data_IF_867702269698
#
_entry.id   IF_867702269698
#
_cell.length_a   1.000
_cell.length_b   1.000
_cell.length_c   1.000
_cell.angle_alpha   90.00
_cell.angle_beta   90.00
_cell.angle_gamma   90.00
#
_symmetry.space_group_name_H-M   'P 1'
#
loop_
_entity.id
_entity.type
_entity.pdbx_description
1 polymer ?
#
# COMPACT_ATOMS: atom_id res chain seq x y z
N UNK A 1 -24.43 -10.63 -1.64
CA UNK A 1 -23.72 -10.77 -2.91
C UNK A 1 -22.97 -9.79 -3.93
N UNK A 2 -23.60 -9.05 -4.24
CA UNK A 2 -23.57 -7.97 -5.53
C UNK A 2 -22.92 -7.37 -4.98
N UNK A 3 -23.29 -6.34 -3.82
CA UNK A 3 -22.48 -5.35 -3.40
C UNK A 3 -21.26 -5.87 -2.80
N UNK A 4 -20.82 -7.20 -2.30
CA UNK A 4 -19.36 -7.95 -1.69
C UNK A 4 -18.17 -7.65 -3.17
N UNK A 5 -19.11 -8.44 -4.24
CA UNK A 5 -18.36 -8.16 -5.17
C UNK A 5 -17.88 -7.12 -5.54
N UNK A 6 -18.75 -6.03 -5.58
CA UNK A 6 -18.46 -4.98 -6.45
C UNK A 6 -17.27 -4.42 -5.81
N UNK A 7 -17.46 -4.15 -4.54
CA UNK A 7 -16.65 -3.65 -3.27
C UNK A 7 -14.67 -4.02 -3.58
N UNK A 8 -15.24 -5.79 -4.17
CA UNK A 8 -14.09 -6.51 -4.17
C UNK A 8 -13.37 -6.04 -5.07
N UNK A 9 -14.30 -6.22 -6.52
CA UNK A 9 -13.26 -5.18 -7.62
C UNK A 9 -12.94 -4.01 -7.28
N UNK A 10 -13.72 -3.08 -6.71
CA UNK A 10 -13.01 -2.01 -6.68
C UNK A 10 -11.88 -1.72 -6.21
N UNK A 11 -11.91 -2.45 -4.98
CA UNK A 11 -10.35 -2.66 -4.17
C UNK A 11 -9.56 -2.93 -5.06
N UNK A 12 -9.47 -4.50 -5.82
CA UNK A 12 -8.34 -4.89 -7.16
C UNK A 12 -8.29 -4.01 -7.65
N UNK A 13 -9.14 -3.05 -8.50
CA UNK A 13 -8.42 -1.42 -9.19
C UNK A 13 -7.82 -0.34 -8.31
N UNK A 14 -8.06 -0.31 -7.06
CA UNK A 14 -7.10 0.69 -6.76
C UNK A 14 -5.72 0.21 -6.00
N UNK A 15 -5.60 -1.28 -5.78
CA UNK A 15 -4.84 -1.85 -5.55
C UNK A 15 -3.78 -1.51 -6.62
N UNK A 16 -4.59 -1.67 -7.67
CA UNK A 16 -3.44 -1.80 -9.29
C UNK A 16 -3.57 -0.41 -9.74
N UNK A 17 -3.78 0.84 -8.67
CA UNK A 17 -3.19 1.84 -8.85
C UNK A 17 -2.18 2.51 -8.41
N UNK A 18 -2.19 1.54 -6.94
CA UNK A 18 -1.13 1.98 -5.97
C UNK A 18 0.03 0.64 -7.01
N UNK A 19 -0.09 -0.01 -7.22
CA UNK A 19 0.71 -0.90 -7.79
C UNK A 19 1.85 0.03 -8.97
N UNK A 20 0.90 0.60 -9.69
CA UNK A 20 1.05 1.53 -10.73
C UNK A 20 1.88 2.98 -10.22
N UNK A 21 1.65 3.55 -9.41
CA UNK A 21 1.95 4.40 -9.11
C UNK A 21 3.57 4.57 -8.16
N UNK A 22 3.10 3.22 -7.93
CA UNK A 22 4.62 3.11 -6.81
C UNK A 22 5.73 2.19 -7.67
N UNK A 23 5.30 2.25 -9.56
CA UNK A 23 6.07 0.75 -10.30
C UNK A 23 7.83 1.62 -10.04
N UNK A 24 8.76 0.40 -9.72
CA UNK A 24 10.02 0.78 -10.22
C UNK A 24 10.65 -0.66 -10.08
N UNK A 25 11.94 -0.66 -10.61
CA UNK A 25 12.72 -2.06 -11.34
C UNK A 25 13.39 -2.56 -9.76
N UNK A 26 13.65 -1.58 -8.83
CA UNK A 26 14.35 -1.72 -7.66
C UNK A 26 13.74 -1.27 -6.26
N UNK A 27 13.81 -1.62 -5.28
CA UNK A 27 12.95 -1.31 -3.64
C UNK A 27 13.35 0.19 -3.90
N UNK A 28 14.63 0.93 -3.94
CA UNK A 28 14.88 2.62 -3.52
C UNK A 28 14.68 3.08 -5.14
N UNK A 29 14.03 2.24 -6.06
CA UNK A 29 12.91 3.15 -7.00
C UNK A 29 11.85 3.38 -6.27
N UNK A 30 11.33 2.22 -5.63
CA UNK A 30 10.12 2.64 -5.39
C UNK A 30 9.41 3.51 -4.38
N UNK A 31 10.64 3.68 -3.64
CA UNK A 31 10.67 4.64 -2.35
C UNK A 31 11.12 5.96 -2.99
N UNK A 32 12.21 6.15 -3.80
CA UNK A 32 11.99 7.44 -4.69
C UNK A 32 10.97 7.83 -5.38
N UNK A 33 10.01 7.04 -6.34
CA UNK A 33 8.83 7.67 -6.66
C UNK A 33 7.81 8.06 -6.05
N UNK A 34 7.20 7.63 -4.59
CA UNK A 34 7.02 7.72 -2.95
C UNK A 34 7.36 8.70 -2.58
N UNK A 35 8.46 8.99 -2.86
CA UNK A 35 9.49 9.98 -2.28
C UNK A 35 9.00 11.24 -2.70
N UNK A 36 8.73 11.47 -3.80
CA UNK A 36 8.71 12.57 -4.93
C UNK A 36 6.80 13.22 -4.98
N UNK A 37 5.91 12.48 -4.20
CA UNK A 37 5.25 12.50 -3.66
C UNK A 37 5.01 13.09 -2.03
N UNK A 38 5.93 12.82 -1.41
CA UNK A 38 6.42 13.06 0.14
C UNK A 38 6.93 14.48 0.04
N UNK A 39 7.67 14.58 -0.82
CA UNK A 39 8.66 16.25 -0.83
C UNK A 39 7.44 16.95 -1.60
N UNK A 40 6.67 16.92 -2.17
CA UNK A 40 5.51 17.96 -1.87
C UNK A 40 4.50 18.24 -1.13
N UNK A 41 4.15 17.40 -0.69
CA UNK A 41 3.02 16.94 0.06
C UNK A 41 2.69 15.77 0.95
N UNK A 42 2.84 15.52 2.69
CA UNK A 42 2.24 14.04 3.42
C UNK A 42 1.08 14.14 2.63
N UNK A 43 0.03 14.96 2.43
CA UNK A 43 -1.12 14.49 1.91
C UNK A 43 -1.04 13.70 0.53
N UNK A 44 0.11 13.97 -0.07
CA UNK A 44 -0.11 13.99 -1.91
C UNK A 44 0.33 12.18 -1.37
N UNK A 45 1.31 11.84 -0.42
CA UNK A 45 1.68 10.92 -0.70
C UNK A 45 0.81 9.59 0.46
N UNK A 46 0.07 10.28 1.08
CA UNK A 46 -1.36 9.48 1.46
C UNK A 46 -2.08 9.19 0.21
N UNK A 47 -2.22 9.88 -0.62
CA UNK A 47 -3.50 9.60 -1.74
C UNK A 47 -2.80 9.10 -2.20
N UNK A 48 -1.57 8.72 -2.44
CA UNK A 48 -1.24 7.48 -3.57
C UNK A 48 -1.22 6.32 -2.52
N UNK A 49 -2.10 6.18 -1.70
CA UNK A 49 -2.71 4.69 -1.21
C UNK A 49 -4.03 4.92 -0.90
N UNK A 50 -5.12 5.12 -2.17
CA UNK A 50 -6.11 5.19 -2.25
C UNK A 50 -6.96 3.95 -1.72
N UNK A 51 -6.60 2.56 -1.75
CA UNK A 51 -7.06 1.32 -1.65
C UNK A 51 -7.37 1.07 0.43
N UNK A 52 -6.49 2.51 0.74
CA UNK A 52 -6.40 2.22 2.47
C UNK A 52 -7.56 3.03 2.56
N UNK A 53 -8.23 3.92 1.69
CA UNK A 53 -9.26 4.89 2.44
C UNK A 53 -10.55 4.05 2.25
N UNK A 54 -10.54 3.55 0.90
CA UNK A 54 -11.46 2.66 0.53
C UNK A 54 -12.08 1.47 1.75
N UNK A 55 -10.66 0.49 2.02
CA UNK A 55 -11.08 -0.18 2.74
C UNK A 55 -11.79 0.24 4.11
N UNK A 56 -11.13 1.45 4.56
CA UNK A 56 -11.70 2.14 6.36
C UNK A 56 -13.22 2.70 5.78
N UNK A 57 -13.82 3.29 4.57
CA UNK A 57 -14.74 3.32 3.48
C UNK A 57 -15.78 2.32 4.19
N UNK A 58 -15.60 1.18 3.66
CA UNK A 58 -16.02 -0.03 3.70
C UNK A 58 -16.44 -0.92 5.14
N UNK A 59 -15.75 -0.50 5.79
CA UNK A 59 -15.75 -1.13 7.16
C UNK A 59 -16.64 -0.21 7.88
N UNK A 60 -16.66 1.31 7.76
CA UNK A 60 -17.37 2.09 8.17
C UNK A 60 -19.20 2.42 7.50
N UNK A 61 -18.97 1.88 6.74
CA UNK A 61 -20.28 1.61 5.38
C UNK A 61 -21.03 0.41 5.97
N UNK A 62 -20.62 -0.40 6.18
CA UNK A 62 -21.33 -1.75 6.17
C UNK A 62 -21.22 -2.11 7.87
N UNK A 63 -20.38 -1.42 8.64
CA UNK A 63 -20.39 -1.59 10.26
C UNK A 63 -19.59 -2.70 10.89
N UNK A 64 -18.86 -3.45 9.75
CA UNK A 64 -18.07 -4.54 10.03
C UNK A 64 -16.44 -4.34 10.50
N UNK A 65 -16.13 -5.04 11.58
CA UNK A 65 -14.84 -4.86 12.09
C UNK A 65 -14.52 -6.02 12.70
N UNK A 66 -14.63 -6.86 11.79
CA UNK A 66 -14.32 -8.78 12.20
C UNK A 66 -12.31 -8.32 12.02
N UNK A 67 -11.88 -9.39 12.50
CA UNK A 67 -10.55 -9.68 12.22
C UNK A 67 -9.83 -9.45 10.70
N UNK A 68 -10.48 -10.01 9.92
CA UNK A 68 -10.58 -9.67 8.78
C UNK A 68 -10.37 -8.27 7.99
N UNK A 69 -11.32 -7.53 8.65
CA UNK A 69 -11.19 -6.10 8.38
C UNK A 69 -10.30 -5.40 8.83
N UNK A 70 -9.99 -5.82 10.43
CA UNK A 70 -9.01 -5.64 11.17
C UNK A 70 -7.40 -5.65 10.64
N UNK A 71 -7.23 -6.85 10.16
CA UNK A 71 -5.98 -7.30 9.66
C UNK A 71 -5.86 -6.63 8.24
N UNK A 72 -6.99 -5.91 7.10
CA UNK A 72 -6.43 -5.28 6.43
C UNK A 72 -6.51 -3.76 6.42
N UNK A 73 -7.08 -3.84 7.14
CA UNK A 73 -6.58 -1.84 7.70
C UNK A 73 -5.21 -2.31 8.87
N UNK A 74 -4.73 -2.75 9.22
CA UNK A 74 -3.62 -3.36 9.81
C UNK A 74 -2.14 -2.79 9.27
N UNK A 75 -2.46 -4.20 7.99
CA UNK A 75 -1.45 -4.35 7.32
C UNK A 75 -1.07 -3.01 6.38
N UNK A 76 -2.18 -2.25 5.95
CA UNK A 76 -1.87 -1.08 5.02
C UNK A 76 -1.13 -0.05 6.15
N UNK A 77 -1.78 0.26 7.38
CA UNK A 77 -1.00 1.44 8.80
C UNK A 77 0.48 1.04 8.42
N UNK A 78 0.45 -0.04 8.88
CA UNK A 78 1.90 -0.41 8.78
C UNK A 78 2.92 -0.32 7.59
N UNK A 79 2.01 -0.80 5.81
CA UNK A 79 2.90 -0.87 4.74
C UNK A 79 3.14 1.12 4.81
N UNK A 80 2.00 1.91 4.91
CA UNK A 80 2.63 3.73 4.86
C UNK A 80 3.23 4.48 5.65
N UNK A 81 3.11 3.86 7.06
CA UNK A 81 4.53 3.91 8.25
C UNK A 81 5.48 3.74 7.85
N UNK A 82 5.96 2.24 7.37
CA UNK A 82 7.08 1.98 7.19
C UNK A 82 7.50 2.75 6.01
N UNK A 83 6.67 2.80 4.84
CA UNK A 83 7.00 3.49 3.63
C UNK A 83 8.00 4.77 4.28
N UNK A 84 7.18 5.56 4.85
CA UNK A 84 7.27 6.97 5.63
C UNK A 84 8.82 6.99 6.36
N UNK A 85 8.21 5.82 7.35
CA UNK A 85 10.06 5.83 7.93
C UNK A 85 11.44 5.62 7.25
N UNK A 86 11.33 4.48 6.05
CA UNK A 86 12.32 4.56 5.30
C UNK A 86 12.65 5.63 4.91
N UNK A 87 11.65 6.33 3.75
CA UNK A 87 11.95 8.01 3.54
C UNK A 87 12.43 8.62 4.15
N UNK A 88 12.12 9.10 4.93
CA UNK A 88 12.84 10.38 6.29
C UNK A 88 14.40 9.66 6.39
N UNK A 89 14.56 8.16 6.76
CA UNK A 89 15.81 7.63 7.31
C UNK A 89 16.94 7.66 5.71
N UNK A 90 16.25 7.76 4.85
CA UNK A 90 17.22 7.36 3.14
C UNK A 90 17.21 9.06 2.67
N UNK A 91 16.22 9.50 2.32
CA UNK A 91 15.94 10.74 1.67
C UNK A 91 16.51 12.48 3.00
N UNK A 92 16.02 11.90 3.91
CA UNK A 92 16.24 13.16 4.71
C UNK A 92 17.36 13.17 5.61
N UNK A 93 17.14 11.86 6.34
CA UNK A 93 18.17 12.21 7.31
C UNK A 93 19.86 11.85 6.83
N UNK A 94 19.50 10.89 5.28
CA UNK A 94 20.81 9.98 4.78
C UNK A 94 21.57 9.13 5.62
N UNK A 95 20.64 8.60 6.52
CA UNK A 95 21.17 7.35 7.20
C UNK A 95 20.95 5.98 6.38
N UNK A 96 22.41 5.97 5.42
CA UNK A 96 22.06 4.88 4.82
C UNK A 96 23.23 4.08 5.23
N UNK A 97 22.62 2.46 5.90
CA UNK A 97 23.86 1.57 6.59
C UNK A 97 24.14 1.09 5.15
N UNK A 98 25.46 0.22 5.18
CA UNK A 98 25.79 -0.81 4.37
C UNK A 98 24.53 -1.63 4.21
N UNK A 99 24.24 -2.48 4.59
CA UNK A 99 22.94 -3.22 4.57
C UNK A 99 21.57 -2.98 3.86
N UNK A 100 21.10 -1.37 4.26
CA UNK A 100 20.19 -0.58 3.73
C UNK A 100 20.41 -0.18 2.28
N UNK A 101 22.11 0.17 1.77
CA UNK A 101 22.11 0.25 0.51
C UNK A 101 21.90 -1.01 -0.25
N UNK A 102 22.29 -2.19 0.32
CA UNK A 102 22.10 -3.65 -0.52
C UNK A 102 20.52 -3.79 -0.61
N UNK A 103 19.98 -3.41 0.49
CA UNK A 103 18.51 -3.87 0.00
C UNK A 103 17.55 -3.07 -0.61
N UNK A 104 17.95 -1.34 -0.96
CA UNK A 104 17.94 -0.47 -2.04
C UNK A 104 17.76 -1.05 -3.66
N UNK A 105 18.80 -1.68 -3.68
CA UNK A 105 19.50 -2.12 -5.39
C UNK A 105 18.56 -3.48 -5.50
N UNK A 106 18.23 -4.03 -4.93
CA UNK A 106 17.22 -5.45 -4.94
C UNK A 106 16.41 -5.01 -6.03
N UNK A 107 16.38 -6.11 -6.64
CA UNK A 107 15.56 -5.78 -7.86
C UNK A 107 13.83 -6.26 -7.37
N UNK A 108 12.69 -5.89 -7.78
CA UNK A 108 11.45 -6.43 -7.50
C UNK A 108 10.76 -6.71 -8.73
N UNK A 109 10.60 -8.29 -8.15
CA UNK A 109 10.39 -8.73 -10.05
C UNK A 109 8.78 -8.05 -9.97
N UNK A 110 7.93 -7.88 -11.53
CA UNK A 110 6.83 -7.42 -11.38
C UNK A 110 5.46 -8.15 -10.64
N UNK A 111 5.49 -9.45 -10.83
CA UNK A 111 4.84 -9.94 -9.83
C UNK A 111 4.44 -9.26 -8.20
N UNK A 112 5.32 -9.12 -7.63
CA UNK A 112 5.43 -8.26 -6.37
C UNK A 112 4.65 -7.43 -6.12
N UNK A 113 4.54 -6.56 -7.25
CA UNK A 113 3.08 -5.22 -7.10
C UNK A 113 2.20 -5.84 -7.46
N UNK A 114 1.77 -7.31 -7.93
CA UNK A 114 0.15 -7.89 -7.64
C UNK A 114 -0.51 -8.69 -6.56
N UNK A 115 1.01 -8.51 -5.50
CA UNK A 115 0.75 -9.21 -4.52
C UNK A 115 -0.54 -8.20 -3.64
N UNK A 116 -0.47 -6.99 -3.67
CA UNK A 116 -1.39 -6.36 -2.88
C UNK A 116 -2.92 -6.42 -3.46
N UNK A 117 -2.92 -6.01 -4.77
CA UNK A 117 -4.08 -6.75 -5.88
C UNK A 117 -5.04 -7.85 -5.46
N UNK A 118 -4.42 -9.01 -5.03
CA UNK A 118 -4.52 -10.29 -4.48
C UNK A 118 -5.01 -10.61 -3.50
N UNK A 119 -4.12 -10.14 -2.51
CA UNK A 119 -4.22 -10.79 -1.14
C UNK A 119 -5.16 -10.18 -0.46
N UNK A 120 -5.45 -8.52 -0.66
CA UNK A 120 -6.59 -7.64 0.21
C UNK A 120 -7.82 -7.64 -0.44
N UNK A 121 -8.26 -8.00 -1.87
CA UNK A 121 -9.30 -7.99 -2.30
C UNK A 121 -10.16 -9.23 -1.85
N UNK A 122 -9.72 -10.41 -1.62
CA UNK A 122 -9.78 -12.08 -1.31
C UNK A 122 -9.76 -11.90 0.56
N UNK A 123 -8.75 -11.77 1.17
CA UNK A 123 -9.55 -10.88 2.73
C UNK A 123 -10.38 -10.07 2.59
N UNK A 124 -11.10 -9.13 1.76
CA UNK A 124 -12.17 -8.25 2.11
C UNK A 124 -13.38 -9.26 1.48
N UNK A 125 -12.90 -9.83 0.56
CA UNK A 125 -14.19 -10.70 0.04
C UNK A 125 -14.52 -11.59 1.42
N UNK A 126 -13.92 -12.64 2.15
CA UNK A 126 -14.15 -13.16 3.20
C UNK A 126 -14.61 -12.43 4.55
N UNK A 127 -14.29 -10.79 4.41
CA UNK A 127 -14.60 -10.37 5.69
C UNK A 127 -16.24 -9.78 5.64
N UNK A 128 -16.31 -9.86 4.53
CA UNK A 128 -17.44 -9.76 4.14
C UNK A 128 -18.98 -10.39 3.51
N UNK A 129 -18.32 -11.58 3.18
CA UNK A 129 -19.73 -13.04 2.73
C UNK A 129 -20.08 -13.46 4.57
#
# INVERSE_FOLDING_TARGET
MEIVLLWTFILIGLELLEAFLQRANTLGGVLQNLYRYYEKSIFLFFLAHPGFYFVLFVALYSNILNAGMISIIAFKVFDIFYKIELIKQIFIQKKVSKEMAAMLEWKIPLWFFFIGASVYPLLLFYALS
#
